data_IF_475518364929
#
_entry.id   IF_475518364929
#
_cell.length_a   1.000
_cell.length_b   1.000
_cell.length_c   1.000
_cell.angle_alpha   90.00
_cell.angle_beta   90.00
_cell.angle_gamma   90.00
#
_symmetry.space_group_name_H-M   'P 1'
#
loop_
_entity.id
_entity.type
_entity.pdbx_description
1 polymer ?
#
# COMPACT_ATOMS: atom_id res chain seq x y z
N UNK A 1 -45.64 34.97 23.73
CA UNK A 1 -44.82 34.82 24.72
C UNK A 1 -44.19 33.07 24.22
N UNK A 2 -42.85 32.88 24.19
CA UNK A 2 -42.13 31.73 23.62
C UNK A 2 -42.86 30.63 24.60
N UNK A 3 -43.07 29.77 24.02
CA UNK A 3 -43.61 28.67 24.86
C UNK A 3 -43.31 27.33 24.46
N UNK A 4 -42.53 26.30 24.50
CA UNK A 4 -41.93 25.37 24.10
C UNK A 4 -42.36 24.06 25.21
N UNK A 5 -42.84 22.52 24.40
CA UNK A 5 -43.15 21.70 24.91
C UNK A 5 -41.43 20.94 25.19
N UNK A 6 -40.79 20.82 26.35
CA UNK A 6 -39.67 20.21 26.54
C UNK A 6 -39.80 19.10 27.34
N UNK A 7 -41.08 18.11 27.30
CA UNK A 7 -41.46 17.29 27.92
C UNK A 7 -40.95 15.85 27.41
N UNK A 8 -41.36 16.25 25.89
CA UNK A 8 -40.86 14.81 25.01
C UNK A 8 -39.51 14.34 24.59
N UNK A 9 -38.16 14.77 25.94
CA UNK A 9 -37.10 14.68 24.26
C UNK A 9 -35.76 13.45 25.51
N UNK A 10 -35.73 12.62 25.19
CA UNK A 10 -34.62 11.54 26.01
C UNK A 10 -33.23 12.25 26.02
N UNK A 11 -33.24 13.45 25.85
CA UNK A 11 -31.82 14.28 25.66
C UNK A 11 -31.87 15.62 26.76
N UNK A 12 -30.85 16.20 26.93
CA UNK A 12 -30.35 17.38 27.89
C UNK A 12 -31.32 18.25 27.63
N UNK A 13 -31.94 19.03 28.60
CA UNK A 13 -33.03 19.82 27.97
C UNK A 13 -32.68 21.23 27.50
N UNK A 14 -31.78 21.97 27.77
CA UNK A 14 -30.86 22.77 27.23
C UNK A 14 -30.94 22.98 25.03
N UNK A 15 -30.40 20.92 25.14
CA UNK A 15 -30.35 20.94 23.34
C UNK A 15 -31.63 20.97 23.13
N UNK A 16 -32.86 20.90 23.69
CA UNK A 16 -33.91 20.62 23.06
C UNK A 16 -34.66 22.07 23.36
N UNK A 17 -34.03 23.01 23.97
CA UNK A 17 -34.15 24.01 23.28
C UNK A 17 -34.02 25.32 22.90
N UNK A 18 -32.23 24.71 22.74
CA UNK A 18 -31.67 25.16 21.46
C UNK A 18 -32.24 25.19 20.16
N UNK A 19 -32.49 23.79 20.09
CA UNK A 19 -33.45 23.27 18.56
C UNK A 19 -34.14 24.01 17.97
N UNK A 20 -35.17 23.68 19.20
CA UNK A 20 -36.32 24.78 18.85
C UNK A 20 -36.01 25.80 18.69
N UNK A 21 -35.35 26.82 19.16
CA UNK A 21 -35.08 28.32 18.99
C UNK A 21 -34.57 28.40 17.52
N UNK A 22 -33.09 27.44 17.28
CA UNK A 22 -33.00 27.37 16.13
C UNK A 22 -34.23 26.93 14.89
N UNK A 23 -35.03 26.21 15.18
CA UNK A 23 -36.02 25.67 14.30
C UNK A 23 -37.02 27.13 14.08
N UNK A 24 -37.10 28.06 14.84
CA UNK A 24 -37.90 29.00 15.41
C UNK A 24 -37.25 30.16 14.15
N UNK A 25 -35.82 30.18 14.37
CA UNK A 25 -35.27 31.19 13.84
C UNK A 25 -34.84 31.43 12.37
N UNK A 26 -34.90 29.61 12.06
CA UNK A 26 -34.75 28.68 10.18
C UNK A 26 -35.71 29.43 9.99
N UNK A 27 -37.40 28.81 10.37
CA UNK A 27 -38.83 29.31 10.19
C UNK A 27 -38.69 30.65 10.14
N UNK A 28 -38.17 31.78 10.04
CA UNK A 28 -38.28 33.10 10.41
C UNK A 28 -39.73 33.52 11.44
N UNK A 29 -39.83 32.31 11.90
CA UNK A 29 -40.98 33.06 13.40
C UNK A 29 -40.60 33.69 14.03
N UNK A 30 -38.99 34.14 13.97
CA UNK A 30 -38.21 34.97 14.96
C UNK A 30 -37.66 35.70 14.24
N UNK A 31 -37.65 36.78 14.00
CA UNK A 31 -37.23 37.78 12.98
C UNK A 31 -36.51 38.23 13.29
N UNK A 32 -34.99 38.84 12.18
CA UNK A 32 -33.77 39.42 12.82
C UNK A 32 -34.09 40.48 13.21
N UNK A 33 -33.17 40.86 14.31
CA UNK A 33 -33.31 42.21 15.12
C UNK A 33 -34.24 41.38 16.52
N UNK A 34 -35.17 40.67 16.83
CA UNK A 34 -36.07 40.10 17.71
C UNK A 34 -35.43 40.26 18.61
N UNK A 35 -36.12 41.15 20.19
CA UNK A 35 -35.50 41.40 21.28
C UNK A 35 -35.90 39.16 21.76
N UNK A 36 -35.21 39.13 22.60
CA UNK A 36 -35.31 37.75 23.24
C UNK A 36 -35.65 37.91 24.61
N UNK A 37 -36.00 37.29 25.35
CA UNK A 37 -36.49 37.26 26.55
C UNK A 37 -35.02 37.02 27.38
N UNK A 38 -35.22 37.87 28.53
CA UNK A 38 -33.91 37.40 29.21
C UNK A 38 -33.84 35.80 29.87
N UNK A 39 -32.82 35.68 30.08
CA UNK A 39 -32.37 34.03 30.80
C UNK A 39 -33.26 33.50 31.68
N UNK A 40 -33.20 34.91 32.76
CA UNK A 40 -34.53 34.15 33.66
C UNK A 40 -36.07 34.48 33.54
N UNK A 41 -36.11 35.63 32.68
CA UNK A 41 -37.72 35.43 32.16
C UNK A 41 -38.20 34.17 31.31
N UNK A 42 -37.06 33.64 30.36
CA UNK A 42 -37.77 32.33 29.98
C UNK A 42 -37.31 31.48 30.53
N UNK A 43 -36.75 31.03 31.41
CA UNK A 43 -36.33 29.94 32.81
C UNK A 43 -37.74 30.09 32.34
N UNK A 44 -37.96 31.05 34.00
CA UNK A 44 -39.45 31.19 34.22
C UNK A 44 -40.46 30.50 33.53
N UNK A 45 -41.02 30.88 32.37
CA UNK A 45 -41.87 30.87 31.85
C UNK A 45 -41.73 29.46 30.89
N UNK A 46 -41.08 28.95 30.90
CA UNK A 46 -40.36 27.58 30.45
C UNK A 46 -40.38 26.45 31.70
N UNK A 47 -40.56 26.82 32.65
CA UNK A 47 -40.28 26.25 33.79
C UNK A 47 -39.38 25.06 34.38
N UNK A 48 -38.25 25.87 33.59
CA UNK A 48 -36.44 25.47 33.53
C UNK A 48 -35.81 26.21 34.70
N UNK A 49 -34.70 25.54 34.73
CA UNK A 49 -33.32 26.63 35.53
C UNK A 49 -33.02 27.07 34.29
N UNK A 50 -32.64 28.49 35.13
CA UNK A 50 -31.81 29.49 34.32
C UNK A 50 -30.39 28.98 33.50
N UNK A 51 -29.46 27.95 34.35
CA UNK A 51 -28.68 27.54 33.55
C UNK A 51 -28.80 26.52 32.02
N UNK A 52 -30.04 26.05 32.00
CA UNK A 52 -30.84 25.36 31.26
C UNK A 52 -30.79 26.44 29.64
N UNK A 53 -31.54 27.75 29.93
CA UNK A 53 -31.76 28.54 29.17
C UNK A 53 -30.59 29.30 28.53
N UNK A 54 -29.42 29.33 29.67
CA UNK A 54 -27.79 30.06 29.59
C UNK A 54 -27.27 29.28 28.51
N UNK A 55 -27.15 27.95 28.76
CA UNK A 55 -26.42 27.24 27.78
C UNK A 55 -27.04 26.97 26.57
N UNK A 56 -28.52 27.00 25.97
CA UNK A 56 -28.84 27.33 25.26
C UNK A 56 -28.76 28.23 24.01
N UNK A 57 -28.73 29.71 25.11
CA UNK A 57 -28.44 30.97 24.40
C UNK A 57 -26.99 31.16 23.62
N UNK A 58 -26.13 30.92 24.88
CA UNK A 58 -24.43 30.97 24.44
C UNK A 58 -24.15 29.61 23.56
N UNK A 59 -24.92 28.58 23.02
CA UNK A 59 -24.76 27.76 22.24
C UNK A 59 -25.12 28.76 20.83
N UNK A 60 -26.73 29.17 20.67
CA UNK A 60 -26.69 29.98 19.86
C UNK A 60 -26.21 31.20 19.50
N UNK A 61 -25.54 32.41 20.13
CA UNK A 61 -24.43 32.81 20.28
C UNK A 61 -23.32 32.88 19.69
N UNK A 62 -22.86 31.55 19.88
CA UNK A 62 -21.62 30.56 20.02
C UNK A 62 -21.72 30.66 18.19
N UNK A 63 -23.30 30.06 17.97
CA UNK A 63 -22.95 29.23 16.31
C UNK A 63 -23.65 30.60 15.54
N UNK A 64 -23.62 31.83 15.64
CA UNK A 64 -24.06 32.97 15.80
C UNK A 64 -25.92 33.29 14.84
N UNK A 65 -26.96 32.42 15.51
CA UNK A 65 -28.11 32.75 15.79
C UNK A 65 -28.46 33.73 16.19
N UNK A 66 -27.71 34.34 17.03
CA UNK A 66 -28.37 35.10 18.19
C UNK A 66 -27.35 35.85 18.21
N UNK A 67 -27.20 37.44 19.26
CA UNK A 67 -26.22 38.19 19.81
C UNK A 67 -26.70 38.81 20.91
N UNK A 68 -25.43 38.82 22.04
CA UNK A 68 -25.85 40.07 22.86
C UNK A 68 -25.22 41.18 23.14
N UNK A 69 -26.24 42.26 23.17
CA UNK A 69 -25.74 43.94 23.64
C UNK A 69 -25.56 43.99 25.26
N UNK A 70 -25.01 44.44 25.56
CA UNK A 70 -24.40 45.10 27.21
C UNK A 70 -25.28 46.02 27.61
N UNK A 71 -26.20 45.43 28.58
CA UNK A 71 -27.27 46.19 29.53
C UNK A 71 -28.49 46.43 28.58
N UNK A 72 -28.90 45.57 26.88
CA UNK A 72 -29.77 46.02 26.20
C UNK A 72 -30.37 44.22 26.09
N UNK A 73 -29.86 43.30 26.54
CA UNK A 73 -30.49 41.72 26.07
C UNK A 73 -29.84 40.94 25.31
N UNK A 74 -30.39 39.72 24.73
CA UNK A 74 -30.38 39.15 23.61
C UNK A 74 -30.94 39.42 22.50
N UNK A 75 -30.31 39.50 21.28
CA UNK A 75 -31.27 39.67 19.93
C UNK A 75 -30.69 38.36 19.21
N UNK A 76 -32.38 38.30 17.74
CA UNK A 76 -31.89 37.83 16.86
C UNK A 76 -30.77 38.11 15.95
N UNK A 77 -29.97 37.25 15.47
CA UNK A 77 -28.98 37.72 14.53
C UNK A 77 -29.69 38.01 13.00
N UNK A 78 -28.57 38.03 12.39
CA UNK A 78 -29.47 38.35 10.58
C UNK A 78 -29.04 37.29 9.97
N UNK A 79 -29.96 36.18 9.62
CA UNK A 79 -29.79 35.04 9.06
C UNK A 79 -30.82 35.03 7.87
N UNK A 80 -30.83 36.08 6.99
CA UNK A 80 -31.63 36.48 6.51
C UNK A 80 -31.33 35.53 4.73
N UNK A 81 -30.22 35.16 5.06
CA UNK A 81 -28.80 34.83 3.80
C UNK A 81 -28.84 33.03 3.69
N UNK A 82 -29.08 32.54 4.72
CA UNK A 82 -29.38 31.41 5.15
C UNK A 82 -31.02 30.53 4.47
N UNK A 83 -30.47 30.23 3.18
CA UNK A 83 -31.72 29.72 2.20
C UNK A 83 -31.89 28.59 2.91
N UNK A 84 -32.81 28.30 3.73
CA UNK A 84 -33.11 26.95 4.25
C UNK A 84 -33.10 26.04 2.93
N UNK A 85 -31.61 25.47 3.08
CA UNK A 85 -31.40 24.23 2.25
C UNK A 85 -31.88 23.45 3.36
N UNK A 86 -33.10 22.79 2.29
CA UNK A 86 -34.17 22.03 3.18
C UNK A 86 -33.24 20.69 3.47
N UNK A 87 -33.16 20.01 4.81
CA UNK A 87 -32.31 19.04 5.21
C UNK A 87 -32.14 17.82 3.86
N UNK A 88 -31.40 17.60 3.84
CA UNK A 88 -31.31 16.69 2.46
C UNK A 88 -32.30 15.01 2.94
N UNK A 89 -33.29 15.44 1.69
CA UNK A 89 -33.72 13.77 1.72
C UNK A 89 -32.95 12.58 2.15
N UNK A 90 -32.85 11.77 2.94
CA UNK A 90 -32.12 10.38 3.31
C UNK A 90 -31.60 9.87 2.54
N UNK A 91 -30.54 10.48 1.04
CA UNK A 91 -30.37 9.35 -0.14
C UNK A 91 -29.85 8.30 0.77
N UNK A 92 -30.99 7.26 0.64
CA UNK A 92 -29.52 5.92 0.55
C UNK A 92 -28.04 6.03 -0.37
N UNK A 93 -27.16 5.86 0.80
CA UNK A 93 -25.94 5.68 0.05
C UNK A 93 -25.66 4.67 -0.70
N UNK A 94 -25.65 4.49 -2.11
CA UNK A 94 -25.00 3.99 -2.79
C UNK A 94 -23.95 3.45 -3.52
N UNK A 95 -22.91 3.61 -2.55
CA UNK A 95 -21.53 3.50 -2.42
C UNK A 95 -21.31 2.04 -2.75
N UNK A 96 -20.69 1.75 -3.71
CA UNK A 96 -20.29 0.49 -4.55
C UNK A 96 -18.62 -0.02 -3.84
N UNK A 97 -18.77 -0.70 -2.94
CA UNK A 97 -17.53 -1.35 -2.77
C UNK A 97 -17.08 -2.20 -3.89
N UNK A 98 -15.67 -2.20 -3.69
CA UNK A 98 -15.32 -3.57 -4.32
C UNK A 98 -15.44 -5.05 -4.04
N UNK A 99 -15.41 -5.90 -4.42
CA UNK A 99 -16.08 -7.20 -3.81
C UNK A 99 -15.21 -7.84 -3.10
N UNK A 100 -15.13 -7.99 -1.45
CA UNK A 100 -14.45 -9.02 -1.03
C UNK A 100 -13.91 -10.11 -1.52
N UNK A 101 -12.91 -10.52 -0.81
CA UNK A 101 -11.90 -11.88 -1.41
C UNK A 101 -12.66 -12.99 -0.93
N UNK A 102 -13.22 -13.67 -1.66
CA UNK A 102 -13.92 -15.37 -1.54
C UNK A 102 -13.23 -16.23 -1.00
N UNK A 103 -12.99 -16.84 0.08
CA UNK A 103 -11.79 -17.11 0.72
C UNK A 103 -12.15 -19.04 0.63
N UNK A 104 -13.45 -19.36 -0.04
CA UNK A 104 -13.65 -20.70 -0.67
C UNK A 104 -12.91 -20.60 -1.95
N UNK A 105 -11.98 -19.86 -2.69
CA UNK A 105 -11.38 -19.94 -3.60
C UNK A 105 -9.69 -20.15 -3.35
N UNK A 106 -9.69 -21.39 -3.89
CA UNK A 106 -8.38 -21.96 -3.91
C UNK A 106 -7.32 -21.09 -4.74
N UNK A 107 -6.67 -20.28 -4.34
CA UNK A 107 -5.89 -18.71 -5.40
C UNK A 107 -4.70 -19.17 -5.57
N UNK A 108 -4.26 -19.98 -6.81
CA UNK A 108 -2.48 -19.91 -6.91
C UNK A 108 -1.78 -19.01 -7.36
N UNK A 109 -2.55 -17.97 -7.74
CA UNK A 109 -2.33 -16.59 -7.92
C UNK A 109 -1.43 -16.13 -6.70
N UNK A 110 -2.58 -15.70 -5.53
CA UNK A 110 -2.09 -15.44 -4.37
C UNK A 110 -0.67 -14.67 -4.23
N UNK A 111 -0.69 -13.62 -3.92
CA UNK A 111 1.12 -13.18 -3.87
C UNK A 111 1.66 -12.63 -2.05
N UNK A 112 0.18 -13.38 -1.33
CA UNK A 112 -0.11 -13.06 0.02
C UNK A 112 1.09 -14.03 0.66
N UNK A 113 1.78 -14.01 1.98
CA UNK A 113 2.88 -14.39 3.50
C UNK A 113 1.87 -15.82 3.70
N UNK A 114 2.56 -16.80 3.76
CA UNK A 114 2.36 -17.43 4.83
C UNK A 114 2.11 -16.85 6.63
N UNK A 115 0.76 -16.34 6.61
CA UNK A 115 0.40 -15.82 8.08
C UNK A 115 1.03 -16.71 9.48
N UNK A 116 1.13 -18.09 8.94
CA UNK A 116 1.55 -18.42 10.44
C UNK A 116 3.02 -19.35 11.00
N UNK A 117 3.99 -18.51 9.62
CA UNK A 117 5.61 -18.16 10.19
C UNK A 117 5.65 -16.92 10.64
N UNK A 118 5.25 -16.06 11.04
CA UNK A 118 5.59 -14.71 11.64
C UNK A 118 5.60 -15.19 13.59
N UNK A 119 7.43 -14.32 13.54
CA UNK A 119 7.38 -14.59 15.07
C UNK A 119 6.32 -13.85 16.21
N UNK A 120 5.76 -14.19 16.49
CA UNK A 120 4.62 -13.09 17.30
C UNK A 120 5.31 -12.91 18.30
N UNK A 121 5.76 -14.28 19.43
CA UNK A 121 6.09 -14.29 20.32
C UNK A 121 7.56 -13.25 20.57
N UNK A 122 8.37 -13.58 19.73
CA UNK A 122 9.23 -12.52 19.70
C UNK A 122 9.21 -11.35 19.38
N UNK A 123 8.87 -10.68 18.51
CA UNK A 123 7.49 -9.59 18.07
C UNK A 123 6.96 -8.93 19.12
N UNK A 124 6.44 -9.48 19.97
CA UNK A 124 5.43 -9.08 21.35
C UNK A 124 6.55 -8.64 22.23
N UNK A 125 7.84 -9.40 22.54
CA UNK A 125 8.70 -9.54 23.35
C UNK A 125 9.34 -7.86 23.15
N UNK A 126 9.57 -7.62 22.08
CA UNK A 126 10.65 -6.66 21.50
C UNK A 126 9.95 -5.54 21.99
N UNK A 127 8.20 -5.58 20.97
CA UNK A 127 7.54 -4.39 21.10
C UNK A 127 7.25 -3.64 22.83
N UNK A 128 7.31 -4.59 23.53
CA UNK A 128 6.55 -4.71 25.19
C UNK A 128 7.98 -4.00 25.48
N UNK A 129 9.08 -4.29 25.26
CA UNK A 129 10.54 -3.72 25.69
C UNK A 129 10.78 -2.34 25.18
N UNK A 130 10.41 -2.32 23.75
CA UNK A 130 10.65 -0.86 23.33
C UNK A 130 9.72 -0.06 23.94
N UNK A 131 8.32 -0.09 24.03
CA UNK A 131 7.43 0.54 25.25
C UNK A 131 8.27 1.05 26.05
N UNK A 132 8.33 -0.25 26.94
CA UNK A 132 9.17 0.86 28.53
C UNK A 132 10.60 1.05 28.19
N UNK A 133 11.72 1.21 26.88
CA UNK A 133 12.48 1.94 26.99
C UNK A 133 12.22 3.46 26.23
N UNK A 134 11.67 3.69 25.79
CA UNK A 134 11.69 4.73 24.45
C UNK A 134 10.32 5.35 24.64
N UNK A 135 9.41 5.66 25.89
CA UNK A 135 8.52 6.71 26.28
C UNK A 135 8.26 7.77 25.64
N UNK A 136 9.85 8.28 25.24
CA UNK A 136 9.66 10.16 24.79
C UNK A 136 9.88 9.70 23.23
N UNK A 137 10.80 8.78 22.95
CA UNK A 137 10.98 9.04 21.37
C UNK A 137 9.49 7.89 20.72
N UNK A 138 9.02 7.70 21.56
CA UNK A 138 7.92 6.68 20.55
C UNK A 138 6.43 7.91 20.77
N UNK A 139 6.22 8.92 21.70
CA UNK A 139 5.56 10.08 21.39
C UNK A 139 5.61 10.73 20.24
N UNK A 140 7.24 11.24 19.81
CA UNK A 140 7.65 11.93 18.98
C UNK A 140 7.20 11.97 17.53
N UNK A 141 6.96 13.04 16.71
CA UNK A 141 6.75 12.38 15.49
C UNK A 141 8.32 12.19 14.76
N UNK A 142 8.01 11.16 13.84
CA UNK A 142 9.40 10.47 13.17
C UNK A 142 9.39 11.02 11.74
N UNK A 143 10.53 10.95 11.91
CA UNK A 143 11.88 12.11 10.97
C UNK A 143 11.47 11.04 9.65
N UNK A 144 11.38 12.01 8.80
CA UNK A 144 10.90 11.98 7.15
C UNK A 144 11.34 10.62 6.68
N UNK A 145 12.41 10.38 6.64
CA UNK A 145 13.33 9.24 6.61
C UNK A 145 13.26 8.17 7.52
N UNK A 146 12.34 8.04 8.72
CA UNK A 146 12.04 7.18 8.97
C UNK A 146 13.32 7.55 10.67
N UNK A 147 13.16 6.60 11.40
CA UNK A 147 14.48 6.76 12.75
C UNK A 147 15.54 6.24 12.27
N UNK A 148 16.25 6.67 12.86
CA UNK A 148 17.92 6.32 12.35
C UNK A 148 18.24 4.91 12.62
N UNK A 149 18.03 4.31 14.03
CA UNK A 149 18.33 3.26 14.23
C UNK A 149 17.62 2.32 13.50
N UNK A 150 16.40 1.91 12.71
CA UNK A 150 15.99 1.50 11.74
C UNK A 150 16.39 1.48 10.75
N UNK A 151 17.46 2.93 10.02
CA UNK A 151 17.97 2.91 8.84
C UNK A 151 19.39 2.45 8.99
N UNK A 152 19.95 2.34 10.23
CA UNK A 152 21.18 1.34 10.79
C UNK A 152 21.37 0.46 10.77
N UNK A 153 20.35 -0.23 10.92
CA UNK A 153 19.58 -1.53 11.00
C UNK A 153 20.04 -2.15 9.58
N UNK A 154 18.92 -1.15 9.32
CA UNK A 154 18.65 -1.68 7.33
C UNK A 154 19.95 -2.06 6.85
N UNK A 155 21.03 -0.67 6.75
CA UNK A 155 21.91 -0.33 6.06
C UNK A 155 23.14 -1.48 6.26
N UNK A 156 23.24 -1.89 7.79
CA UNK A 156 24.16 -3.23 7.95
C UNK A 156 23.46 -4.51 7.79
N UNK A 157 22.35 -5.04 7.44
CA UNK A 157 21.58 -5.59 6.97
C UNK A 157 21.87 -5.94 5.45
N UNK A 158 21.73 -4.75 4.55
CA UNK A 158 22.16 -4.33 3.12
C UNK A 158 23.58 -4.92 2.76
N UNK A 159 24.78 -4.51 4.07
CA UNK A 159 25.99 -4.98 3.60
C UNK A 159 26.23 -6.08 4.13
N UNK A 160 25.79 -6.82 5.59
CA UNK A 160 25.92 -8.32 5.78
C UNK A 160 25.59 -9.60 4.40
N UNK A 161 24.14 -8.88 4.13
CA UNK A 161 23.58 -9.65 3.22
C UNK A 161 23.67 -9.53 1.80
N UNK A 162 23.51 -8.31 0.97
CA UNK A 162 23.75 -7.98 -0.34
C UNK A 162 25.13 -7.41 -0.64
N UNK A 163 25.87 -7.44 0.17
CA UNK A 163 27.52 -6.54 -0.07
C UNK A 163 27.35 -4.89 -0.05
N UNK A 164 26.07 -4.02 0.48
CA UNK A 164 25.86 -2.77 -0.87
C UNK A 164 26.45 -1.79 0.62
N UNK A 165 27.42 -1.42 0.47
CA UNK A 165 27.57 -0.24 1.44
C UNK A 165 27.18 1.20 1.14
N UNK A 166 26.09 1.38 2.28
CA UNK A 166 25.43 2.60 2.05
C UNK A 166 24.96 3.13 2.87
N UNK A 167 25.16 4.44 3.20
CA UNK A 167 24.78 5.82 3.99
C UNK A 167 23.56 4.88 5.07
N UNK A 168 23.08 5.09 6.13
CA UNK A 168 21.54 5.41 6.62
C UNK A 168 21.14 6.29 6.17
N UNK A 169 21.57 7.59 5.75
CA UNK A 169 20.91 8.82 5.35
C UNK A 169 20.52 8.97 4.14
N UNK A 170 20.61 7.96 3.41
CA UNK A 170 20.31 8.03 1.76
C UNK A 170 18.86 6.94 2.11
N UNK A 171 18.58 6.26 3.43
CA UNK A 171 17.69 5.50 3.55
C UNK A 171 16.46 5.92 3.70
N UNK A 172 15.23 6.02 2.86
CA UNK A 172 14.23 6.39 3.38
C UNK A 172 12.78 5.01 3.77
N UNK A 173 12.56 4.90 4.83
CA UNK A 173 11.57 4.38 4.89
C UNK A 173 10.12 4.78 4.80
N UNK A 174 8.95 3.85 4.56
CA UNK A 174 7.55 3.82 3.94
C UNK A 174 6.51 3.29 4.25
N UNK A 175 5.15 3.59 4.30
CA UNK A 175 4.43 2.27 4.17
C UNK A 175 3.57 1.63 2.86
N UNK A 176 4.92 0.77 2.87
CA UNK A 176 5.12 -0.29 1.37
C UNK A 176 5.83 0.75 0.61
N UNK A 177 5.67 0.10 -0.57
CA UNK A 177 6.15 0.15 -1.84
C UNK A 177 5.66 1.58 -2.90
N UNK A 178 3.66 1.08 -2.38
CA UNK A 178 3.14 1.89 -2.92
C UNK A 178 3.24 3.82 -2.82
N UNK A 179 3.53 3.67 -1.54
CA UNK A 179 4.09 5.66 -0.96
C UNK A 179 4.93 5.64 -1.36
N UNK A 180 6.19 4.24 -1.12
CA UNK A 180 7.86 4.81 -1.90
C UNK A 180 7.53 5.44 -3.21
N UNK A 181 6.36 4.68 -4.17
CA UNK A 181 6.55 4.87 -5.92
C UNK A 181 6.01 6.43 -5.77
N UNK A 182 4.70 6.68 -5.21
CA UNK A 182 3.92 8.22 -5.34
C UNK A 182 5.46 9.32 -4.88
N UNK A 183 6.10 8.58 -3.51
CA UNK A 183 7.25 9.89 -3.07
C UNK A 183 7.92 9.83 -4.24
N UNK A 184 8.36 8.83 -4.65
CA UNK A 184 9.12 8.99 -5.97
C UNK A 184 9.16 9.86 -6.94
N UNK A 185 7.81 9.83 -7.73
CA UNK A 185 7.16 10.90 -8.48
C UNK A 185 7.18 12.13 -7.95
N UNK A 186 7.28 12.50 -6.94
CA UNK A 186 7.59 14.54 -6.31
C UNK A 186 8.70 14.62 -6.36
N UNK A 187 9.60 13.45 -5.96
CA UNK A 187 10.75 13.37 -6.25
C UNK A 187 11.45 14.16 -7.57
N UNK A 188 11.44 13.42 -8.21
CA UNK A 188 12.00 12.83 -9.37
C UNK A 188 10.87 13.81 -10.21
N UNK A 189 9.94 14.20 -10.06
CA UNK A 189 9.22 15.15 -11.19
C UNK A 189 7.95 14.12 -12.15
N UNK A 190 6.85 14.65 -12.16
CA UNK A 190 5.41 14.42 -13.52
C UNK A 190 6.02 14.86 -14.64
N UNK A 191 6.85 15.51 -14.87
CA UNK A 191 6.71 16.00 -16.34
C UNK A 191 7.92 14.79 -16.83
N UNK A 192 8.84 13.91 -16.50
CA UNK A 192 9.22 12.65 -17.02
C UNK A 192 8.50 11.45 -17.42
N UNK A 193 9.16 10.81 -18.35
CA UNK A 193 8.33 9.60 -18.55
C UNK A 193 8.95 8.72 -17.97
N UNK A 194 8.35 7.62 -17.22
CA UNK A 194 8.40 6.45 -16.59
C UNK A 194 8.15 5.46 -17.94
N UNK A 195 9.00 3.94 -17.44
CA UNK A 195 8.40 3.14 -18.22
C UNK A 195 8.56 1.77 -17.24
N UNK A 196 7.81 0.98 -17.47
CA UNK A 196 7.71 -0.66 -16.71
C UNK A 196 7.72 -1.50 -17.46
N UNK A 197 8.37 -2.56 -16.82
CA UNK A 197 8.09 -4.33 -17.53
C UNK A 197 6.48 -4.61 -18.39
N UNK A 198 6.95 -5.19 -19.23
CA UNK A 198 5.26 -5.80 -20.26
C UNK A 198 5.59 -7.20 -20.69
N UNK A 199 4.99 -8.11 -20.01
CA UNK A 199 4.74 -8.07 -18.51
C UNK A 199 4.71 -7.31 -18.01
N UNK A 200 3.85 -6.88 -16.75
CA UNK A 200 4.77 -6.11 -15.69
C UNK A 200 3.50 -6.59 -14.29
N UNK A 201 4.16 -5.96 -13.34
CA UNK A 201 2.74 -5.66 -12.43
C UNK A 201 1.87 -4.37 -12.31
N UNK A 202 0.63 -4.83 -12.93
CA UNK A 202 0.08 -3.51 -13.15
C UNK A 202 -0.19 -2.40 -12.31
N UNK A 203 -0.38 -2.84 -11.09
CA UNK A 203 0.00 -1.89 -10.10
C UNK A 203 1.12 -0.80 -10.29
N UNK A 204 1.66 -0.71 -10.70
CA UNK A 204 3.49 0.22 -10.73
C UNK A 204 2.46 1.49 -11.65
N UNK A 205 1.97 0.83 -13.00
CA UNK A 205 1.70 1.58 -13.71
C UNK A 205 0.36 2.64 -13.61
N UNK A 206 0.02 1.97 -12.55
CA UNK A 206 -1.28 2.50 -12.20
C UNK A 206 -1.11 3.86 -11.06
N UNK A 207 -0.49 3.42 -10.06
CA UNK A 207 0.43 4.33 -8.78
C UNK A 207 1.07 5.68 -9.90
N UNK A 208 1.54 5.67 -10.83
CA UNK A 208 2.44 6.63 -11.53
C UNK A 208 1.32 7.52 -12.04
N UNK A 209 0.58 6.88 -12.95
CA UNK A 209 -0.55 7.62 -13.47
C UNK A 209 -1.32 8.15 -12.55
N UNK A 210 -1.90 7.54 -11.31
CA UNK A 210 -2.58 8.54 -10.14
C UNK A 210 -1.95 9.57 -9.93
N UNK A 211 -0.62 9.27 -9.56
CA UNK A 211 0.48 10.70 -9.55
C UNK A 211 0.49 11.88 -10.74
N UNK A 212 -0.37 11.27 -12.12
CA UNK A 212 -0.07 12.31 -12.76
C UNK A 212 1.51 12.03 -13.69
N UNK A 213 1.90 11.02 -13.39
CA UNK A 213 3.42 10.77 -14.25
C UNK A 213 3.30 10.34 -15.42
N UNK A 214 3.63 10.45 -16.74
CA UNK A 214 3.25 9.69 -17.81
C UNK A 214 4.17 7.94 -17.58
N UNK A 215 3.50 7.01 -17.73
CA UNK A 215 3.75 6.05 -17.77
C UNK A 215 3.37 4.85 -18.82
N UNK A 216 4.69 4.51 -19.36
CA UNK A 216 4.57 3.60 -20.60
C UNK A 216 5.00 2.28 -20.57
N UNK A 217 4.35 1.15 -20.62
CA UNK A 217 5.21 0.07 -20.92
C UNK A 217 5.57 -0.36 -21.75
N UNK A 218 6.99 -1.05 -21.32
CA UNK A 218 8.42 -1.56 -22.22
C UNK A 218 8.29 -2.97 -22.84
N UNK A 219 8.31 -3.47 -23.59
CA UNK A 219 8.15 -5.04 -23.99
C UNK A 219 9.46 -6.07 -23.05
N UNK A 220 9.22 -7.30 -22.77
CA UNK A 220 10.42 -7.80 -22.36
C UNK A 220 11.30 -8.65 -23.65
N UNK A 221 12.39 -9.28 -23.28
CA UNK A 221 12.75 -10.37 -24.34
C UNK A 221 12.98 -11.48 -23.00
N UNK A 222 13.95 -12.52 -23.48
CA UNK A 222 14.32 -13.73 -22.66
C UNK A 222 15.54 -12.89 -21.31
N UNK A 223 15.77 -11.78 -21.57
CA UNK A 223 16.57 -10.90 -20.42
C UNK A 223 15.83 -10.47 -19.79
N UNK A 224 14.70 -9.65 -20.00
CA UNK A 224 14.25 -8.60 -19.41
C UNK A 224 14.27 -7.84 -19.95
N UNK A 225 13.52 -6.41 -19.46
CA UNK A 225 13.71 -5.01 -20.62
C UNK A 225 13.91 -4.97 -21.41
N UNK A 226 13.42 -4.14 -22.84
CA UNK A 226 14.47 -4.16 -23.35
C UNK A 226 14.65 -2.44 -23.86
N UNK A 227 16.40 -2.53 -23.94
CA UNK A 227 16.96 -1.53 -23.77
C UNK A 227 16.81 -0.06 -24.95
N UNK A 228 16.51 -1.03 -26.33
CA UNK A 228 16.32 -0.59 -26.98
C UNK A 228 14.78 0.05 -27.30
N UNK A 229 14.00 -0.42 -26.66
CA UNK A 229 12.73 0.05 -26.75
C UNK A 229 12.19 1.07 -25.62
N UNK A 230 13.45 1.05 -24.49
CA UNK A 230 13.20 2.39 -23.88
C UNK A 230 13.40 3.76 -24.10
N UNK A 231 14.95 2.98 -25.12
CA UNK A 231 15.04 4.50 -25.89
C UNK A 231 14.33 4.95 -26.97
N UNK A 232 13.25 3.99 -27.80
CA UNK A 232 12.29 4.58 -28.68
C UNK A 232 10.98 5.12 -28.01
N UNK A 233 10.60 5.00 -27.18
CA UNK A 233 9.41 5.16 -25.92
C UNK A 233 10.08 6.87 -25.22
N UNK A 234 11.64 7.26 -25.44
CA UNK A 234 12.02 8.02 -24.84
C UNK A 234 12.03 8.25 -23.36
N UNK A 235 11.89 7.35 -22.39
CA UNK A 235 11.80 6.95 -21.08
C UNK A 235 13.01 8.14 -20.57
N UNK A 236 12.89 8.42 -19.63
CA UNK A 236 13.93 9.18 -18.04
C UNK A 236 14.26 8.00 -16.93
N UNK A 237 13.00 7.46 -16.88
CA UNK A 237 13.18 6.60 -15.60
C UNK A 237 12.46 4.99 -16.08
N UNK A 238 12.95 3.91 -15.83
CA UNK A 238 13.26 2.85 -16.00
C UNK A 238 12.95 1.78 -14.54
N UNK A 239 11.77 1.51 -14.30
CA UNK A 239 10.95 0.63 -13.28
C UNK A 239 10.73 -0.88 -13.44
N UNK A 240 12.39 -1.44 -12.82
CA UNK A 240 12.58 -2.52 -13.04
C UNK A 240 12.54 -3.80 -12.19
N UNK A 241 12.49 -4.85 -12.27
CA UNK A 241 12.52 -6.19 -11.22
C UNK A 241 13.72 -7.22 -11.49
N UNK A 242 15.08 -6.91 -11.98
CA UNK A 242 16.07 -7.47 -12.50
C UNK A 242 15.97 -8.62 -11.60
N UNK A 243 16.23 -9.13 -10.30
CA UNK A 243 16.88 -10.34 -9.58
C UNK A 243 15.59 -11.41 -10.09
N UNK A 244 14.43 -10.79 -9.55
CA UNK A 244 13.09 -12.04 -10.06
C UNK A 244 12.02 -10.88 -10.48
N UNK A 245 12.01 -11.45 -11.86
CA UNK A 245 11.13 -10.62 -12.80
C UNK A 245 9.40 -10.82 -12.71
N UNK A 246 8.59 -10.53 -11.59
CA UNK A 246 6.90 -10.84 -11.66
C UNK A 246 6.36 -10.20 -13.00
N UNK A 247 5.56 -10.77 -13.57
CA UNK A 247 5.08 -12.58 -13.36
C UNK A 247 6.25 -13.20 -13.99
N UNK A 248 7.05 -12.91 -14.67
CA UNK A 248 7.90 -13.96 -15.87
C UNK A 248 8.75 -15.02 -14.93
N UNK A 249 9.42 -14.90 -13.57
CA UNK A 249 10.73 -14.65 -13.33
C UNK A 249 11.95 -14.96 -13.88
N UNK A 250 11.86 -14.32 -14.46
CA UNK A 250 13.23 -14.12 -15.50
C UNK A 250 14.26 -13.27 -14.37
N UNK A 251 15.17 -14.07 -14.56
CA UNK A 251 16.14 -13.09 -13.44
C UNK A 251 17.70 -12.35 -15.06
N UNK A 252 17.26 -10.93 -14.52
CA UNK A 252 18.29 -10.20 -15.50
C UNK A 252 19.58 -10.55 -15.90
N UNK A 253 20.22 -10.94 -16.94
CA UNK A 253 21.58 -11.41 -17.07
C UNK A 253 22.76 -10.15 -17.01
N UNK A 254 23.95 -10.21 -16.32
CA UNK A 254 25.15 -8.97 -16.42
C UNK A 254 25.42 -8.22 -16.74
N UNK A 255 25.16 -8.48 -18.62
CA UNK A 255 24.95 -7.92 -19.27
C UNK A 255 23.88 -6.62 -19.77
N UNK A 256 22.22 -7.64 -19.85
CA UNK A 256 21.26 -6.44 -19.79
C UNK A 256 21.94 -5.29 -18.71
N UNK A 257 22.03 -5.70 -17.88
CA UNK A 257 22.34 -4.73 -16.32
C UNK A 257 23.36 -3.59 -16.81
N UNK A 258 24.68 -4.03 -17.67
CA UNK A 258 25.70 -3.08 -18.08
C UNK A 258 24.65 -2.30 -18.88
N UNK A 259 24.24 -3.01 -20.03
CA UNK A 259 23.66 -2.10 -20.75
C UNK A 259 22.43 -0.93 -20.45
N UNK A 260 21.78 -1.45 -19.36
CA UNK A 260 20.70 -0.22 -18.37
C UNK A 260 21.33 0.18 -17.52
N UNK A 261 22.74 0.18 -17.06
CA UNK A 261 23.54 1.29 -16.22
C UNK A 261 24.11 2.50 -17.51
N UNK A 262 24.67 1.54 -18.72
CA UNK A 262 24.67 2.51 -19.77
C UNK A 262 24.03 3.57 -20.24
N UNK A 263 22.49 3.29 -21.08
CA UNK A 263 21.32 3.86 -20.83
C UNK A 263 21.36 4.94 -20.08
N UNK A 264 21.31 5.09 -18.57
CA UNK A 264 21.75 5.20 -17.38
C UNK A 264 22.36 6.74 -17.76
N UNK A 265 23.47 6.32 -17.84
CA UNK A 265 24.58 7.23 -17.95
C UNK A 265 24.45 8.23 -19.03
N UNK A 266 24.08 8.16 -20.04
CA UNK A 266 23.51 8.38 -21.33
C UNK A 266 22.86 10.32 -20.98
N UNK A 267 22.55 10.27 -20.10
CA UNK A 267 21.70 11.45 -19.54
C UNK A 267 21.40 11.94 -17.97
N UNK A 268 21.62 13.29 -17.50
CA UNK A 268 21.83 13.30 -16.05
C UNK A 268 20.20 12.97 -15.31
N UNK A 269 19.16 12.99 -16.02
CA UNK A 269 18.12 13.00 -15.44
C UNK A 269 17.31 11.78 -15.69
N UNK A 270 18.25 10.49 -16.16
CA UNK A 270 17.79 9.23 -16.61
C UNK A 270 18.05 8.61 -15.32
N UNK A 271 16.96 7.36 -14.40
CA UNK A 271 17.13 6.77 -13.10
C UNK A 271 16.80 5.50 -13.59
N UNK A 272 17.19 4.84 -12.76
CA UNK A 272 16.97 2.94 -12.77
C UNK A 272 16.15 2.90 -11.70
N UNK A 273 14.91 2.48 -11.00
CA UNK A 273 13.90 2.09 -10.12
C UNK A 273 14.50 0.83 -9.97
N UNK A 274 15.27 0.07 -9.13
CA UNK A 274 15.26 -1.28 -8.81
C UNK A 274 14.14 -1.84 -7.54
N UNK A 275 13.02 -2.64 -8.42
CA UNK A 275 12.68 -3.14 -7.21
C UNK A 275 12.99 -4.69 -6.97
N UNK A 276 13.10 -4.47 -5.74
CA UNK A 276 13.69 -6.18 -5.33
C UNK A 276 13.08 -6.37 -4.22
N UNK A 277 11.76 -6.58 -4.42
CA UNK A 277 11.00 -7.14 -3.38
C UNK A 277 11.20 -8.91 -2.53
N UNK A 278 11.50 -9.91 -3.44
CA UNK A 278 11.66 -10.86 -3.02
C UNK A 278 12.96 -12.17 -2.76
N UNK A 279 14.10 -11.21 -2.97
CA UNK A 279 15.50 -11.07 -2.96
C UNK A 279 16.26 -11.99 -2.07
N UNK A 280 15.63 -12.01 -0.88
CA UNK A 280 15.67 -13.29 0.71
C UNK A 280 15.56 -14.42 -0.14
N UNK A 281 14.59 -14.66 -1.15
CA UNK A 281 13.97 -16.08 -1.16
C UNK A 281 14.85 -16.78 -1.92
N UNK A 282 15.81 -16.62 -2.44
CA UNK A 282 16.41 -17.95 -3.23
C UNK A 282 16.64 -19.09 -2.64
N UNK A 283 16.33 -19.80 -2.90
CA UNK A 283 16.34 -21.41 -2.64
C UNK A 283 17.84 -21.86 -2.57
N UNK A 284 18.58 -21.68 -3.61
CA UNK A 284 19.82 -22.27 -4.15
C UNK A 284 21.21 -21.49 -4.55
N UNK A 285 21.89 -21.21 -4.00
CA UNK A 285 23.55 -20.39 -4.14
C UNK A 285 23.30 -19.10 -2.74
N UNK A 286 24.04 -17.99 -3.71
CA UNK A 286 23.63 -16.89 -2.60
C UNK A 286 22.66 -16.04 -3.50
N UNK A 287 22.17 -14.92 -2.72
CA UNK A 287 21.60 -13.69 -3.68
C UNK A 287 22.16 -13.36 -4.51
N UNK A 288 21.84 -13.07 -5.42
CA UNK A 288 22.08 -12.25 -6.77
C UNK A 288 22.41 -10.78 -6.55
N UNK A 289 23.50 -10.37 -7.00
CA UNK A 289 24.16 -8.84 -6.66
C UNK A 289 22.92 -7.49 -7.16
N UNK A 290 22.13 -6.59 -6.40
CA UNK A 290 22.27 -5.96 -7.24
C UNK A 290 22.29 -5.01 -8.22
N UNK A 291 21.69 -4.52 -8.79
CA UNK A 291 22.08 -3.37 -9.92
C UNK A 291 22.95 -2.01 -9.21
N UNK A 292 22.25 -1.52 -7.93
CA UNK A 292 23.20 -0.93 -7.07
C UNK A 292 24.47 -1.37 -7.08
N UNK A 293 24.87 -2.35 -6.69
CA UNK A 293 26.25 -2.85 -6.15
C UNK A 293 27.00 -2.75 -6.97
N UNK A 294 26.50 -2.49 -8.59
CA UNK A 294 27.72 -1.95 -9.81
C UNK A 294 27.30 -0.63 -10.13
N UNK A 295 26.76 0.15 -9.90
CA UNK A 295 26.36 1.56 -9.69
C UNK A 295 27.17 2.59 -9.46
N UNK A 296 28.52 2.93 -10.39
CA UNK A 296 29.08 3.65 -10.14
C UNK A 296 28.91 5.05 -10.18
N UNK A 297 27.68 5.64 -11.03
CA UNK A 297 27.35 6.52 -11.48
C UNK A 297 25.90 7.72 -10.49
N UNK A 298 25.95 6.67 -9.46
CA UNK A 298 24.70 7.23 -8.96
C UNK A 298 22.98 6.93 -9.50
N UNK A 299 23.19 6.20 -10.49
CA UNK A 299 21.90 6.37 -11.44
C UNK A 299 20.57 5.33 -11.28
N UNK A 300 21.06 4.86 -9.79
CA UNK A 300 19.97 2.95 -9.18
C UNK A 300 19.38 3.77 -7.96
N UNK A 301 18.16 3.53 -7.71
CA UNK A 301 17.45 3.71 -7.33
C UNK A 301 17.38 2.38 -6.79
N UNK A 302 17.43 2.23 -5.52
CA UNK A 302 16.99 0.82 -4.97
C UNK A 302 15.58 0.18 -3.94
N UNK A 303 14.29 0.00 -4.18
CA UNK A 303 13.66 -0.59 -3.04
C UNK A 303 13.75 -1.78 -2.42
N UNK A 304 12.85 -2.14 -1.42
CA UNK A 304 12.87 -3.53 -0.90
C UNK A 304 11.88 -3.19 -0.01
N UNK A 305 10.92 -4.12 0.56
CA UNK A 305 10.14 -4.10 1.63
C UNK A 305 10.14 -5.32 2.39
N UNK A 306 9.78 -5.08 3.78
CA UNK A 306 9.65 -6.56 4.51
C UNK A 306 8.05 -7.17 4.48
N UNK A 307 7.92 -6.79 3.71
CA UNK A 307 5.77 -7.88 3.44
C UNK A 307 6.08 -8.44 3.10
N UNK A 308 7.19 -8.99 2.00
CA UNK A 308 7.27 -10.52 1.87
C UNK A 308 8.03 -11.65 2.90
N UNK A 309 9.37 -10.79 3.75
CA UNK A 309 10.13 -11.59 4.26
C UNK A 309 9.45 -11.98 5.93
N UNK A 310 8.70 -10.43 6.27
CA UNK A 310 8.19 -11.08 7.32
C UNK A 310 6.32 -11.23 7.24
N UNK A 311 5.37 -10.21 7.01
CA UNK A 311 4.19 -10.60 6.54
C UNK A 311 3.74 -9.15 6.04
N UNK A 312 2.85 -9.44 5.22
CA UNK A 312 2.52 -8.46 4.30
C UNK A 312 1.39 -7.45 4.90
N UNK A 313 0.96 -7.66 6.19
CA UNK A 313 0.39 -6.53 6.96
C UNK A 313 1.36 -5.25 7.41
N UNK A 314 2.74 -5.71 7.62
CA UNK A 314 3.35 -4.83 8.35
C UNK A 314 3.48 -3.86 7.58
N UNK A 315 3.83 -3.88 6.32
CA UNK A 315 3.67 -2.17 5.47
C UNK A 315 4.60 -1.01 5.67
N UNK A 316 5.92 -2.47 5.97
CA UNK A 316 7.65 -1.27 5.92
C UNK A 316 8.06 -1.79 4.77
N UNK A 317 8.21 -1.00 3.82
CA UNK A 317 9.41 -0.81 2.61
C UNK A 317 10.47 0.41 2.99
N UNK A 318 11.52 0.08 2.24
CA UNK A 318 12.32 1.23 2.49
C UNK A 318 13.02 1.96 0.91
N UNK A 319 13.26 2.34 0.55
CA UNK A 319 14.29 2.83 -0.86
C UNK A 319 15.88 3.61 -0.29
N UNK A 320 16.57 3.18 -1.30
CA UNK A 320 18.16 3.64 -1.05
C UNK A 320 18.18 4.53 -2.41
N UNK A 321 18.63 5.77 -1.84
CA UNK A 321 18.68 6.69 -3.28
C UNK A 321 20.09 6.80 -3.13
N UNK A 322 20.35 7.62 -4.28
CA UNK A 322 21.65 8.05 -4.24
C UNK A 322 21.86 9.27 -3.39
N UNK A 323 23.28 9.63 -3.61
CA UNK A 323 23.20 10.97 -2.39
C UNK A 323 22.83 12.41 -3.17
N UNK A 324 23.10 12.41 -4.17
CA UNK A 324 22.88 13.46 -4.68
C UNK A 324 20.75 13.79 -4.63
N UNK A 325 20.33 12.46 -4.63
CA UNK A 325 18.82 12.50 -4.19
C UNK A 325 18.17 12.19 -3.28
N UNK A 326 19.30 11.90 -2.28
CA UNK A 326 18.99 11.86 -0.73
C UNK A 326 18.51 13.13 0.07
N UNK A 327 19.56 14.24 -0.79
CA UNK A 327 20.27 15.71 -0.22
C UNK A 327 19.03 16.40 -0.83
N UNK A 328 18.25 16.13 -2.31
CA UNK A 328 17.28 16.92 -2.60
C UNK A 328 15.88 16.49 -1.52
N UNK A 329 15.87 15.08 -1.35
CA UNK A 329 14.96 14.45 -0.91
C UNK A 329 14.72 15.49 0.65
N UNK A 330 15.80 15.82 1.17
CA UNK A 330 16.02 16.37 2.76
C UNK A 330 15.52 17.47 2.31
N UNK A 331 16.05 18.06 1.26
CA UNK A 331 15.43 19.78 0.98
C UNK A 331 14.31 19.97 0.72
N UNK A 332 13.59 19.05 -0.08
CA UNK A 332 12.02 19.22 -0.39
C UNK A 332 11.23 18.66 0.00
N UNK A 333 11.36 17.42 0.55
CA UNK A 333 10.48 16.79 1.26
C UNK A 333 10.19 16.38 2.82
N UNK A 334 11.25 17.31 3.44
CA UNK A 334 11.57 16.94 5.21
C UNK A 334 10.14 17.52 5.96
N UNK A 335 9.59 18.38 4.91
CA UNK A 335 7.70 18.76 5.94
C UNK A 335 7.64 17.35 6.09
N UNK A 336 7.65 16.31 5.11
CA UNK A 336 6.16 15.10 5.60
C UNK A 336 6.43 13.99 6.69
N UNK A 337 6.39 13.68 7.69
CA UNK A 337 6.65 12.71 8.00
C UNK A 337 6.46 11.37 7.98
N UNK A 338 7.49 10.23 8.13
CA UNK A 338 7.63 8.83 8.28
C UNK A 338 5.77 8.87 8.52
N UNK A 339 5.25 7.73 7.10
CA UNK A 339 4.34 6.89 7.21
C UNK A 339 4.00 5.89 8.28
N UNK A 340 5.17 5.24 8.25
CA UNK A 340 5.42 3.74 9.31
C UNK A 340 5.57 4.43 10.94
N UNK A 341 4.51 3.37 11.83
CA UNK A 341 4.30 4.19 13.31
C UNK A 341 6.03 3.98 13.96
N UNK A 342 6.58 4.84 14.64
CA UNK A 342 7.25 4.51 15.53
C UNK A 342 7.74 3.42 16.58
N UNK A 343 6.76 3.21 17.20
CA UNK A 343 6.48 1.50 17.55
C UNK A 343 6.87 0.38 16.91
N UNK A 344 6.39 0.38 15.17
CA UNK A 344 6.80 -0.70 14.12
C UNK A 344 8.57 -0.54 14.08
N UNK A 345 8.87 0.89 14.00
CA UNK A 345 10.15 0.82 13.26
C UNK A 345 11.22 0.60 14.51
N UNK A 346 11.16 1.27 15.90
CA UNK A 346 12.01 0.90 16.75
C UNK A 346 11.77 -0.81 17.27
N UNK A 347 10.59 -1.31 16.92
CA UNK A 347 10.76 -2.86 17.00
C UNK A 347 11.27 -3.40 15.94
N UNK A 348 11.23 -3.34 14.36
CA UNK A 348 11.87 -4.11 13.60
C UNK A 348 13.39 -3.61 13.64
N UNK A 349 14.03 -2.30 13.46
CA UNK A 349 15.57 -1.87 13.87
C UNK A 349 16.39 -3.05 15.12
N UNK A 350 15.43 -3.18 16.33
CA UNK A 350 16.09 -4.46 17.03
C UNK A 350 15.70 -5.60 16.79
N UNK A 351 14.39 -6.10 16.12
CA UNK A 351 14.60 -7.95 15.60
C UNK A 351 15.56 -7.98 14.32
N UNK A 352 16.11 -6.42 13.67
CA UNK A 352 16.78 -7.09 12.45
C UNK A 352 18.83 -6.64 13.18
N UNK A 353 18.86 -5.66 14.07
CA UNK A 353 19.96 -5.94 14.85
C UNK A 353 20.48 -7.10 15.70
N UNK A 354 19.02 -7.59 16.58
CA UNK A 354 19.41 -8.88 17.38
C UNK A 354 19.74 -10.09 16.62
N UNK A 355 19.57 -9.80 15.48
CA UNK A 355 19.86 -11.10 14.50
C UNK A 355 18.70 -12.19 14.36
N UNK A 356 17.41 -11.44 14.98
CA UNK A 356 16.20 -12.63 14.43
C UNK A 356 15.78 -12.12 13.29
N UNK A 357 16.18 -11.17 12.09
CA UNK A 357 15.11 -11.02 11.10
C UNK A 357 16.19 -12.79 10.32
N UNK A 358 17.36 -12.48 10.36
CA UNK A 358 18.23 -13.00 9.92
C UNK A 358 17.82 -15.06 10.06
N UNK A 359 17.59 -14.98 11.24
CA UNK A 359 17.19 -16.37 11.67
C UNK A 359 15.69 -16.79 11.08
N UNK A 360 14.63 -15.45 11.29
CA UNK A 360 13.60 -15.91 10.30
C UNK A 360 14.03 -16.12 9.13
N UNK A 361 14.79 -15.23 8.37
CA UNK A 361 14.80 -15.40 6.79
C UNK A 361 15.22 -16.93 7.04
N UNK A 362 16.59 -17.79 7.22
CA UNK A 362 16.88 -18.73 7.44
C UNK A 362 15.89 -19.79 7.52
N UNK A 363 14.80 -19.95 8.59
CA UNK A 363 13.54 -20.31 8.52
C UNK A 363 12.68 -20.70 7.78
N UNK A 364 12.07 -19.45 6.45
CA UNK A 364 11.47 -18.97 5.90
C UNK A 364 12.11 -19.99 4.34
N UNK A 365 13.51 -19.41 4.33
CA UNK A 365 13.88 -20.40 3.04
C UNK A 365 13.82 -21.71 3.26
N UNK A 366 13.99 -22.37 4.50
CA UNK A 366 13.77 -23.95 4.70
C UNK A 366 12.17 -24.26 4.63
N UNK A 367 11.31 -23.56 5.03
CA UNK A 367 9.59 -24.03 4.80
C UNK A 367 9.73 -23.70 3.46
N UNK A 368 9.88 -22.17 2.72
CA UNK A 368 9.22 -22.09 1.12
C UNK A 368 10.09 -23.10 0.45
N UNK A 369 11.09 -23.81 0.97
CA UNK A 369 12.22 -24.62 -0.26
C UNK A 369 11.00 -26.27 -0.24
N UNK A 370 11.22 -26.52 1.36
CA UNK A 370 9.85 -28.07 1.11
C UNK A 370 8.58 -27.92 0.66
N UNK A 371 8.37 -26.44 0.72
CA UNK A 371 6.84 -26.31 -0.04
C UNK A 371 6.52 -26.35 -1.52
N UNK A 372 7.89 -25.74 -2.16
CA UNK A 372 8.19 -25.21 -3.19
C UNK A 372 8.52 -26.91 -3.47
N UNK A 373 9.04 -27.79 -3.11
CA UNK A 373 9.38 -28.98 -3.74
C UNK A 373 8.32 -30.34 -3.69
N UNK A 374 7.52 -30.01 -2.20
CA UNK A 374 5.89 -30.52 -2.56
C UNK A 374 5.24 -29.95 -3.68
N UNK A 375 5.04 -28.92 -4.10
CA UNK A 375 4.22 -28.35 -5.39
C UNK A 375 4.76 -28.81 -6.37
N UNK A 376 5.83 -28.77 -7.04
CA UNK A 376 6.77 -29.44 -7.71
C UNK A 376 6.25 -30.87 -7.63
N UNK A 377 6.29 -31.78 -7.34
CA UNK A 377 6.09 -33.20 -7.14
C UNK A 377 4.70 -33.49 -7.21
N UNK A 378 3.87 -32.50 -6.75
CA UNK A 378 2.43 -32.80 -6.80
C UNK A 378 2.17 -32.42 -8.79
N UNK A 379 2.39 -31.41 -9.11
CA UNK A 379 2.96 -31.67 -10.47
C UNK A 379 3.66 -32.16 -11.42
N UNK A 380 4.01 -32.89 -10.56
CA UNK A 380 4.69 -34.06 -11.78
C UNK A 380 4.04 -35.28 -11.37
N UNK A 381 3.57 -35.75 -10.37
CA UNK A 381 2.04 -36.84 -10.14
C UNK A 381 0.86 -36.65 -11.16
N UNK A 382 1.01 -35.21 -11.19
CA UNK A 382 -0.53 -34.94 -11.82
C UNK A 382 -0.49 -34.98 -13.67
N UNK A 383 1.03 -34.81 -13.81
CA UNK A 383 1.13 -34.38 -15.36
C UNK A 383 1.96 -35.01 -15.68
N UNK A 384 2.24 -35.22 -17.41
CA UNK A 384 3.09 -35.47 -18.37
C UNK A 384 3.91 -34.62 -18.55
N UNK A 385 5.18 -34.56 -19.21
CA UNK A 385 6.18 -33.86 -19.39
C UNK A 385 5.34 -32.18 -20.56
N UNK A 386 4.86 -33.81 -21.25
CA UNK A 386 3.87 -33.46 -22.50
C UNK A 386 2.54 -32.37 -22.46
N UNK A 387 2.12 -32.54 -21.34
CA UNK A 387 1.20 -31.71 -21.07
C UNK A 387 1.31 -30.62 -20.12
N UNK A 388 2.27 -30.70 -19.60
CA UNK A 388 2.44 -29.60 -18.33
C UNK A 388 4.34 -29.83 -18.28
N UNK A 389 4.44 -28.09 -18.55
CA UNK A 389 6.29 -27.65 -18.49
C UNK A 389 6.49 -26.80 -17.12
N UNK A 390 7.06 -26.80 -16.23
CA UNK A 390 7.57 -26.27 -15.31
C UNK A 390 8.21 -25.06 -15.69
N UNK A 391 8.59 -23.73 -15.98
CA UNK A 391 9.71 -23.00 -16.01
C UNK A 391 9.81 -22.27 -14.65
N UNK A 392 10.52 -22.61 -13.81
CA UNK A 392 11.51 -21.75 -12.82
C UNK A 392 12.80 -22.22 -12.78
N UNK A 393 13.31 -20.91 -11.55
CA UNK A 393 15.12 -20.28 -11.67
C UNK A 393 15.48 -20.68 -10.31
N UNK A 394 14.91 -21.45 -9.86
CA UNK A 394 15.29 -21.13 -7.93
C UNK A 394 15.27 -19.84 -7.10
N UNK A 395 14.17 -19.07 -7.71
CA UNK A 395 14.42 -17.80 -7.00
C UNK A 395 12.67 -17.69 -6.93
N UNK A 396 12.91 -16.39 -5.89
CA UNK A 396 11.48 -16.14 -5.28
C UNK A 396 10.05 -17.07 -4.50
N UNK A 397 8.90 -16.89 -4.70
CA UNK A 397 7.91 -17.14 -4.24
C UNK A 397 6.77 -17.91 -4.92
N UNK A 398 7.29 -17.77 -6.67
CA UNK A 398 6.48 -18.18 -7.27
C UNK A 398 7.39 -18.89 -8.69
N UNK A 399 6.89 -19.80 -9.06
CA UNK A 399 7.18 -20.22 -10.84
C UNK A 399 6.06 -20.09 -11.97
N UNK A 400 6.40 -20.35 -13.15
CA UNK A 400 5.42 -20.92 -14.46
C UNK A 400 5.44 -21.99 -14.81
N UNK A 401 3.99 -22.24 -14.84
CA UNK A 401 3.53 -23.68 -15.86
C UNK A 401 2.80 -23.42 -16.95
N UNK A 402 3.45 -23.93 -17.67
CA UNK A 402 2.89 -23.76 -19.31
C UNK A 402 2.00 -25.45 -19.78
N UNK A 403 0.71 -25.31 -19.80
CA UNK A 403 0.43 -25.78 -20.50
C UNK A 403 0.12 -26.16 -22.33
N UNK A 404 0.34 -27.70 -22.81
CA UNK A 404 -0.30 -27.54 -24.20
C UNK A 404 -1.84 -27.93 -24.30
N UNK A 405 -2.50 -26.72 -24.16
CA UNK A 405 -3.57 -26.59 -24.83
C UNK A 405 -3.89 -25.93 -25.83
N UNK A 406 -5.39 -25.84 -26.51
CA UNK A 406 -5.66 -24.74 -27.52
C UNK A 406 -6.93 -23.88 -26.68
N UNK A 407 -6.76 -24.05 -25.58
CA UNK A 407 -8.02 -23.22 -24.88
C UNK A 407 -7.58 -21.98 -24.78
N UNK A 408 -7.95 -20.93 -25.31
CA UNK A 408 -7.56 -19.25 -24.94
C UNK A 408 -7.57 -19.09 -23.36
N UNK A 409 -6.22 -18.21 -22.78
CA UNK A 409 -5.74 -18.25 -21.70
C UNK A 409 -7.20 -17.39 -20.92
N UNK A 410 -7.46 -16.43 -21.39
CA UNK A 410 -9.05 -16.45 -20.25
C UNK A 410 -10.04 -16.97 -19.93
N UNK A 411 -10.26 -17.89 -21.02
CA UNK A 411 -11.59 -18.72 -20.97
C UNK A 411 -10.85 -20.07 -20.25
N UNK A 412 -9.64 -20.18 -19.44
CA UNK A 412 -9.11 -21.20 -18.86
C UNK A 412 -8.81 -20.87 -17.49
N UNK A 413 -8.84 -19.47 -17.01
CA UNK A 413 -9.28 -18.88 -16.02
C UNK A 413 -10.78 -18.83 -15.64
N UNK A 414 -11.34 -18.29 -16.50
CA UNK A 414 -13.21 -18.49 -16.31
C UNK A 414 -13.56 -19.74 -15.71
N UNK A 415 -13.33 -20.58 -16.68
CA UNK A 415 -13.69 -22.04 -16.21
C UNK A 415 -13.28 -22.39 -14.96
N UNK A 416 -11.89 -22.49 -14.71
CA UNK A 416 -10.98 -22.83 -13.31
C UNK A 416 -12.33 -21.86 -12.12
N UNK A 417 -12.14 -20.50 -12.32
CA UNK A 417 -13.22 -19.66 -11.37
C UNK A 417 -13.77 -20.32 -11.27
N UNK A 418 -14.82 -20.63 -12.16
CA UNK A 418 -16.68 -21.67 -12.21
C UNK A 418 -16.00 -22.72 -10.91
N UNK A 419 -15.16 -23.41 -10.85
CA UNK A 419 -14.89 -24.49 -9.86
C UNK A 419 -13.78 -24.16 -8.48
N UNK A 420 -14.14 -23.15 -8.60
CA UNK A 420 -13.11 -22.40 -7.35
C UNK A 420 -12.17 -22.48 -6.82
N UNK A 421 -11.00 -22.66 -8.27
CA UNK A 421 -9.74 -22.46 -8.65
C UNK A 421 -9.60 -21.28 -9.32
N UNK A 422 -8.59 -20.66 -8.73
CA UNK A 422 -8.26 -18.77 -9.31
C UNK A 422 -6.60 -19.10 -9.96
N UNK A 423 -6.42 -19.31 -10.96
CA UNK A 423 -5.23 -19.60 -11.46
C UNK A 423 -5.33 -18.22 -12.88
N UNK A 424 -4.19 -17.60 -12.69
CA UNK A 424 -4.15 -16.16 -13.58
C UNK A 424 -3.30 -16.85 -14.86
N UNK A 425 -3.03 -16.44 -16.10
CA UNK A 425 -2.38 -16.35 -16.63
C UNK A 425 -1.38 -15.32 -17.02
N UNK A 426 0.05 -15.09 -17.43
CA UNK A 426 1.32 -14.46 -17.83
C UNK A 426 0.47 -13.29 -18.65
N UNK A 427 -0.02 -13.25 -19.63
CA UNK A 427 -1.17 -12.55 -20.35
C UNK A 427 -2.25 -11.69 -19.36
N UNK A 428 -2.55 -11.79 -18.71
CA UNK A 428 -3.42 -11.58 -17.48
C UNK A 428 -2.27 -9.90 -17.36
N UNK A 429 -1.00 -10.09 -17.15
CA UNK A 429 0.03 -8.82 -16.51
C UNK A 429 0.31 -8.18 -17.65
N UNK A 430 -0.07 -8.48 -19.45
CA UNK A 430 -0.06 -7.41 -19.90
C UNK A 430 -0.35 -5.94 -20.05
N UNK A 431 0.02 -4.90 -20.29
CA UNK A 431 -0.28 -3.94 -20.21
C UNK A 431 -0.61 -3.53 -21.66
N UNK A 432 -0.17 -4.12 -23.02
CA UNK A 432 0.24 -3.98 -24.23
C UNK A 432 -0.20 -5.30 -24.33
N UNK A 433 -2.17 -5.41 -25.05
CA UNK A 433 -2.62 -6.82 -25.69
C UNK A 433 -1.67 -7.37 -26.42
N UNK A 434 -1.38 -8.94 -26.04
CA UNK A 434 -0.34 -9.64 -26.46
C UNK A 434 -1.28 -10.13 -27.49
N UNK A 435 -0.10 -10.62 -28.78
CA UNK A 435 -1.00 -11.09 -29.97
C UNK A 435 -1.41 -12.64 -30.03
N UNK A 436 -1.02 -13.62 -29.27
CA UNK A 436 -1.49 -14.60 -28.96
C UNK A 436 -0.97 -14.92 -27.71
N UNK A 437 -1.78 -15.53 -27.12
CA UNK A 437 -2.12 -16.15 -25.81
C UNK A 437 -0.57 -17.61 -26.12
N UNK A 438 -0.04 -17.54 -24.80
CA UNK A 438 1.35 -18.27 -24.08
C UNK A 438 0.78 -19.25 -23.60
N UNK A 439 -0.28 -19.72 -22.87
CA UNK A 439 -0.83 -20.82 -22.01
C UNK A 439 0.26 -21.34 -20.80
N UNK A 440 0.61 -20.11 -20.20
CA UNK A 440 1.34 -19.75 -19.47
C UNK A 440 0.80 -19.74 -18.07
N UNK A 441 0.94 -19.62 -17.00
CA UNK A 441 0.14 -19.38 -15.91
C UNK A 441 1.07 -19.51 -14.99
N UNK A 442 1.03 -18.98 -13.69
CA UNK A 442 1.50 -18.49 -12.23
C UNK A 442 1.42 -19.34 -11.59
N UNK A 443 2.27 -19.55 -11.00
CA UNK A 443 2.14 -20.33 -9.10
C UNK A 443 2.77 -20.19 -8.28
N UNK A 444 2.02 -19.59 -7.48
CA UNK A 444 2.60 -18.49 -5.91
C UNK A 444 2.72 -19.72 -5.25
N UNK A 445 3.66 -20.23 -4.66
CA UNK A 445 3.50 -21.33 -3.57
C UNK A 445 3.59 -21.23 -2.30
N UNK A 446 3.92 -19.69 -2.35
CA UNK A 446 4.27 -19.42 -0.42
C UNK A 446 2.61 -19.62 0.26
N UNK A 447 1.70 -19.05 -0.56
CA UNK A 447 -0.18 -19.60 0.79
C UNK A 447 -0.42 -20.48 0.17
N UNK A 448 0.16 -21.69 -0.70
CA UNK A 448 -0.29 -23.01 -0.93
C UNK A 448 -0.68 -23.87 0.06
N UNK A 449 -2.08 -24.69 -0.09
CA UNK A 449 -1.58 -25.42 1.07
C UNK A 449 -1.41 -26.80 0.50
N UNK A 450 -0.23 -27.59 0.89
CA UNK A 450 0.27 -28.40 -0.11
C UNK A 450 -0.50 -29.97 -0.14
N UNK A 451 -1.44 -30.01 1.24
CA UNK A 451 -2.32 -31.26 1.23
C UNK A 451 -3.40 -31.08 0.44
N UNK A 452 -3.66 -30.05 0.15
CA UNK A 452 -5.39 -29.85 -1.09
C UNK A 452 -4.71 -29.79 -2.25
N UNK A 453 -3.23 -29.43 -2.20
CA UNK A 453 -3.30 -29.17 -4.08
C UNK A 453 -3.21 -30.54 -4.82
N UNK A 454 -3.20 -31.56 -5.02
CA UNK A 454 -3.53 -32.85 -5.92
C UNK A 454 -4.91 -32.90 -5.88
N UNK A 455 -5.84 -32.04 -5.51
CA UNK A 455 -7.29 -32.52 -5.93
C UNK A 455 -7.61 -31.70 -6.96
N UNK A 456 -6.82 -30.23 -6.76
CA UNK A 456 -7.38 -29.09 -7.09
C UNK A 456 -6.29 -29.02 -8.83
N UNK A 457 -4.81 -29.49 -8.85
CA UNK A 457 -4.22 -29.67 -10.02
C UNK A 457 -5.07 -30.92 -11.07
N UNK A 458 -5.71 -31.73 -10.44
CA UNK A 458 -6.91 -32.76 -11.34
C UNK A 458 -7.95 -32.49 -11.58
N UNK A 459 -8.43 -31.51 -10.82
CA UNK A 459 -9.79 -30.41 -11.42
C UNK A 459 -8.82 -29.75 -12.42
N UNK A 460 -7.72 -29.26 -12.74
CA UNK A 460 -7.13 -28.52 -13.77
C UNK A 460 -7.36 -28.84 -14.67
N UNK A 461 -6.33 -30.43 -14.78
CA UNK A 461 -6.26 -31.32 -15.82
C UNK A 461 -7.47 -31.65 -16.65
N UNK A 462 -8.30 -31.84 -15.67
CA UNK A 462 -9.88 -32.36 -16.16
C UNK A 462 -10.36 -31.45 -16.83
N UNK A 463 -10.21 -29.93 -16.60
CA UNK A 463 -11.08 -28.71 -17.52
C UNK A 463 -10.02 -28.38 -18.68
N UNK A 464 -8.90 -28.43 -18.48
CA UNK A 464 -7.81 -27.50 -19.62
C UNK A 464 -7.24 -28.88 -21.04
N UNK A 465 -7.15 -30.23 -20.45
CA UNK A 465 -6.80 -31.05 -21.52
C UNK A 465 -7.07 -31.83 -22.09
#
# INVERSE_FOLDING_TARGET
MLTYDLTKTDGPLYKCLYECIKNDISQGKLSSGEKMPSKRTLAKNLGVSTITVENAYDQLIGEGYMFARPKRGYFIADVSDIRVIKAPVQKELSIKLPPEQDESIFDFSSNRTDSGNFPFSIWAKLMRETISLREQELLSVSPCGGVRELREAIASHLSSFRGMNVDPDQIIVGAGTEYLYGLLVKLLGTDKVYCVEDPGYKKISQIYECNNAKCLPVQMDEQGISVELIKKVNAQIAHISPTHHFPTGITMPVNRRYELLAWANESSDRYIIEDDYDSEFRMNGHPIPPILSIDACEKVIYINTFSKSLTSTIRISYMVLPEHLANEFYRRLSFYSCTVSTFEQYTLARFISEGYFEKHINRMRLHYGRKRQSVLSSIKGCFTEKECRVIENDSGLHFIIQFDTNIPDKTVEELLLKKGIKLQAITHFNLIKPKEDRHQFIINYSNIDADRIMDKLLIIKDTIL
#
